data_IF_695276753429
#
_entry.id   IF_695276753429
#
_cell.length_a   1.000
_cell.length_b   1.000
_cell.length_c   1.000
_cell.angle_alpha   90.00
_cell.angle_beta   90.00
_cell.angle_gamma   90.00
#
_symmetry.space_group_name_H-M   'P 1'
#
loop_
_entity.id
_entity.type
_entity.pdbx_description
1 polymer ?
#
# COMPACT_ATOMS: atom_id res chain seq x y z
N UNK A 1 18.60 2.82 -4.91
CA UNK A 1 19.11 2.51 -3.59
C UNK A 1 19.49 4.02 -3.25
N UNK A 2 20.79 4.59 -3.15
CA UNK A 2 21.54 5.76 -2.06
C UNK A 2 20.47 6.74 -2.90
N UNK A 3 20.15 6.88 -3.84
CA UNK A 3 19.47 8.47 -4.39
C UNK A 3 17.91 7.98 -3.52
N UNK A 4 17.22 7.38 -4.18
CA UNK A 4 15.97 6.92 -3.44
C UNK A 4 16.24 6.94 -1.82
N UNK A 5 17.00 6.63 -0.71
CA UNK A 5 16.95 7.02 0.17
C UNK A 5 17.22 8.40 0.54
N UNK A 6 17.89 9.25 0.09
CA UNK A 6 18.57 10.66 0.19
C UNK A 6 16.76 11.21 -0.04
N UNK A 7 16.15 10.72 -0.66
CA UNK A 7 14.80 11.78 -1.02
C UNK A 7 13.71 11.19 -0.40
N UNK A 8 13.98 9.60 0.23
CA UNK A 8 12.81 9.40 1.11
C UNK A 8 13.30 10.07 2.53
N UNK A 9 14.24 10.12 3.05
CA UNK A 9 14.74 10.99 4.66
C UNK A 9 14.75 12.25 3.79
N UNK A 10 14.64 13.05 3.53
CA UNK A 10 14.13 14.70 2.85
C UNK A 10 12.93 14.30 2.88
N UNK A 11 11.85 13.95 2.31
CA UNK A 11 10.71 13.94 2.36
C UNK A 11 10.01 13.99 3.83
N UNK A 12 10.49 12.49 4.34
CA UNK A 12 9.95 12.24 5.83
C UNK A 12 11.10 13.40 6.50
N UNK A 13 11.71 14.06 6.76
CA UNK A 13 12.33 15.20 7.38
C UNK A 13 10.92 16.82 7.19
N UNK A 14 10.91 16.79 5.78
CA UNK A 14 9.65 17.14 5.37
C UNK A 14 8.58 17.32 5.97
N UNK A 15 8.24 16.15 5.92
CA UNK A 15 6.51 15.20 6.29
C UNK A 15 6.50 15.72 7.56
N UNK A 16 7.65 15.37 8.63
CA UNK A 16 7.87 16.21 10.10
C UNK A 16 7.26 17.59 10.61
N UNK A 17 8.42 18.55 9.26
CA UNK A 17 8.76 19.89 9.43
C UNK A 17 7.81 21.11 8.87
N UNK A 18 6.35 20.44 8.15
CA UNK A 18 5.93 20.80 7.19
C UNK A 18 4.66 20.42 8.42
N UNK A 19 3.93 21.59 9.06
CA UNK A 19 3.25 21.46 9.70
C UNK A 19 1.15 21.25 9.00
N UNK A 20 1.25 21.00 7.69
CA UNK A 20 0.66 21.64 6.51
C UNK A 20 -0.29 20.50 6.02
N UNK A 21 -1.23 20.91 6.75
CA UNK A 21 -2.45 20.39 6.42
C UNK A 21 -3.19 19.30 6.59
N UNK A 22 -3.71 18.62 7.60
CA UNK A 22 -4.54 17.55 7.80
C UNK A 22 -6.00 18.60 6.71
N UNK A 23 -5.58 18.05 5.59
CA UNK A 23 -6.49 18.95 4.44
C UNK A 23 -6.44 17.65 3.96
N UNK A 24 -7.26 17.31 3.04
CA UNK A 24 -8.04 16.68 1.42
C UNK A 24 -8.41 17.58 1.03
N UNK A 25 -8.61 18.18 -0.46
CA UNK A 25 -9.02 18.77 -1.29
C UNK A 25 -9.67 19.74 -0.69
N UNK A 26 -8.55 20.72 -0.57
CA UNK A 26 -8.51 21.75 0.37
C UNK A 26 -9.45 22.04 1.63
N UNK A 27 -9.98 20.90 2.51
CA UNK A 27 -11.07 21.09 3.18
C UNK A 27 -10.61 20.16 4.10
N UNK A 28 -10.33 20.74 5.63
CA UNK A 28 -10.06 20.33 6.71
C UNK A 28 -10.54 19.42 6.99
N UNK A 29 -9.63 18.35 7.62
CA UNK A 29 -10.20 16.79 8.13
C UNK A 29 -10.08 16.68 9.60
N UNK A 30 -10.80 16.16 9.96
CA UNK A 30 -10.74 15.76 11.53
C UNK A 30 -9.35 14.72 11.84
N UNK A 31 -8.86 15.09 12.81
CA UNK A 31 -7.62 14.43 14.21
C UNK A 31 -8.18 13.64 14.49
N UNK A 32 -7.96 12.36 13.93
CA UNK A 32 -8.18 11.14 14.86
C UNK A 32 -7.35 11.15 16.07
N UNK A 33 -7.32 10.77 17.52
CA UNK A 33 -6.73 10.67 18.12
C UNK A 33 -6.10 9.32 18.00
N UNK A 34 -4.83 8.73 18.90
CA UNK A 34 -4.95 7.43 17.93
C UNK A 34 -3.66 7.13 19.63
N UNK A 35 -3.35 6.01 20.13
CA UNK A 35 -2.64 5.28 21.04
C UNK A 35 -1.37 4.78 20.23
N UNK A 36 -0.03 4.99 19.96
CA UNK A 36 0.76 4.47 19.04
C UNK A 36 1.95 3.35 19.68
N UNK A 37 2.26 2.69 19.50
CA UNK A 37 3.24 1.92 20.75
C UNK A 37 3.78 0.77 19.72
N UNK A 38 5.08 0.73 19.91
CA UNK A 38 5.98 -0.48 19.58
C UNK A 38 6.11 -1.47 19.94
N UNK A 39 5.64 -2.22 19.09
CA UNK A 39 5.33 -3.88 19.15
C UNK A 39 6.90 -4.51 19.43
N UNK A 40 7.43 -4.48 18.25
CA UNK A 40 8.36 -5.23 18.10
C UNK A 40 9.56 -4.68 17.26
N UNK A 41 10.73 -5.63 16.66
CA UNK A 41 11.40 -5.35 16.19
C UNK A 41 11.07 -6.95 15.08
N UNK A 42 11.35 -6.81 13.89
CA UNK A 42 11.14 -7.77 12.74
C UNK A 42 12.72 -8.20 13.15
N UNK A 43 12.52 -9.70 12.08
CA UNK A 43 13.83 -10.32 12.14
C UNK A 43 14.52 -9.51 10.98
N UNK A 44 15.90 -9.56 11.15
CA UNK A 44 16.77 -8.40 10.39
C UNK A 44 17.02 -8.88 8.80
N UNK A 45 16.02 -10.01 8.57
CA UNK A 45 16.16 -10.09 6.67
C UNK A 45 14.83 -9.78 6.32
N UNK A 46 13.86 -8.98 7.02
CA UNK A 46 13.13 -8.31 6.33
C UNK A 46 13.66 -6.85 6.84
N UNK A 47 14.31 -6.31 5.98
CA UNK A 47 15.00 -5.08 5.87
C UNK A 47 13.89 -4.03 5.21
N UNK A 48 13.12 -3.79 4.71
CA UNK A 48 12.15 -2.92 4.07
C UNK A 48 10.80 -3.20 3.62
N UNK A 49 10.21 -3.57 4.93
CA UNK A 49 8.78 -4.57 5.39
C UNK A 49 7.72 -3.26 4.13
N UNK A 50 7.71 -3.53 2.89
CA UNK A 50 7.07 -2.30 2.00
C UNK A 50 5.16 -2.49 2.07
N UNK A 51 4.95 -4.41 2.49
CA UNK A 51 3.64 -4.69 2.37
C UNK A 51 2.92 -5.27 3.80
N UNK A 52 1.99 -4.91 4.12
CA UNK A 52 1.70 -5.93 5.67
C UNK A 52 0.56 -6.42 5.12
N UNK A 53 -0.15 -7.85 5.36
CA UNK A 53 -1.43 -8.04 5.02
C UNK A 53 -1.34 -9.39 6.35
N UNK A 54 -2.77 -9.62 6.63
CA UNK A 54 -2.92 -10.11 7.85
C UNK A 54 -4.45 -10.99 7.00
N UNK A 55 -3.86 -12.35 7.12
CA UNK A 55 -4.89 -13.41 6.41
C UNK A 55 -5.80 -13.84 6.95
N UNK A 56 -6.13 -13.42 8.08
CA UNK A 56 -7.31 -14.44 9.08
C UNK A 56 -7.29 -13.37 10.28
N UNK A 57 -7.93 -12.09 10.74
CA UNK A 57 -8.17 -11.80 11.96
C UNK A 57 -8.18 -12.54 13.63
N UNK A 58 -8.00 -13.66 13.37
CA UNK A 58 -8.20 -14.65 14.09
C UNK A 58 -6.38 -15.37 14.63
N UNK A 59 -6.03 -15.72 14.00
CA UNK A 59 -4.20 -16.09 13.69
C UNK A 59 -3.27 -14.88 13.78
N UNK A 60 -2.74 -15.37 15.06
CA UNK A 60 -1.37 -14.62 14.76
C UNK A 60 -0.37 -14.91 13.93
N UNK A 61 -0.98 -13.98 12.61
CA UNK A 61 0.20 -14.59 11.30
C UNK A 61 -0.43 -13.40 10.28
N UNK A 62 0.60 -12.74 9.99
CA UNK A 62 1.21 -11.59 9.15
C UNK A 62 1.83 -11.96 7.82
N UNK A 63 2.01 -11.76 6.62
CA UNK A 63 2.64 -11.86 5.30
C UNK A 63 3.52 -9.92 5.50
N UNK A 64 4.19 -10.37 5.09
CA UNK A 64 5.25 -9.17 4.50
C UNK A 64 6.26 -9.02 3.35
N UNK A 65 6.70 -8.32 2.80
CA UNK A 65 7.71 -8.51 1.85
C UNK A 65 8.94 -7.40 2.12
N UNK A 66 9.85 -7.72 0.99
CA UNK A 66 11.23 -6.13 1.24
C UNK A 66 10.68 -5.82 0.07
N UNK A 67 10.78 -4.75 0.18
CA UNK A 67 11.08 -3.29 -1.58
C UNK A 67 12.14 -3.80 -2.39
N UNK A 68 11.48 -3.28 -3.35
CA UNK A 68 12.49 -3.51 -4.90
C UNK A 68 13.90 -3.82 -4.54
N UNK A 69 14.27 -4.82 -5.87
CA UNK A 69 15.61 -5.62 -5.91
C UNK A 69 15.94 -6.35 -4.91
N UNK A 70 15.09 -6.92 -3.91
CA UNK A 70 15.40 -7.89 -2.96
C UNK A 70 15.10 -9.46 -3.99
N UNK A 71 15.15 -10.30 -2.98
CA UNK A 71 14.91 -11.47 -3.84
C UNK A 71 12.78 -11.37 -3.48
N UNK A 72 12.57 -12.35 -4.67
CA UNK A 72 11.32 -12.66 -4.91
C UNK A 72 10.38 -13.43 -3.31
N UNK A 73 10.38 -13.19 -2.59
CA UNK A 73 10.18 -13.74 -1.20
C UNK A 73 9.11 -13.18 -0.75
N UNK A 74 8.17 -13.91 0.25
CA UNK A 74 6.94 -13.41 0.88
C UNK A 74 7.23 -13.87 2.07
N UNK A 75 7.29 -13.41 3.41
CA UNK A 75 7.48 -13.78 5.09
C UNK A 75 6.68 -13.99 5.42
N UNK A 76 6.05 -14.89 6.20
CA UNK A 76 5.38 -14.76 7.71
C UNK A 76 6.22 -14.53 8.61
N UNK A 77 5.39 -13.55 9.29
CA UNK A 77 5.71 -13.16 10.90
C UNK A 77 4.26 -13.31 12.28
N UNK A 78 4.69 -12.98 12.90
CA UNK A 78 3.80 -13.27 14.19
C UNK A 78 3.35 -11.79 14.61
N UNK A 79 2.80 -11.11 15.56
CA UNK A 79 2.61 -10.28 16.27
C UNK A 79 3.96 -10.29 17.18
N UNK A 80 4.75 -10.43 17.73
CA UNK A 80 5.85 -10.27 17.90
C UNK A 80 7.26 -9.96 17.26
N UNK A 81 6.74 -9.85 15.71
CA UNK A 81 8.08 -9.39 14.77
C UNK A 81 8.60 -11.00 14.27
N UNK A 82 8.56 -12.47 15.14
CA UNK A 82 9.18 -13.09 14.79
C UNK A 82 8.60 -13.93 13.19
N UNK A 83 10.05 -14.39 12.56
CA UNK A 83 9.97 -15.14 11.44
C UNK A 83 9.37 -16.43 11.97
N UNK A 84 8.30 -16.66 10.97
CA UNK A 84 7.40 -17.93 11.29
C UNK A 84 7.81 -18.70 9.80
N UNK A 85 8.06 -18.00 8.53
CA UNK A 85 7.95 -19.05 7.56
C UNK A 85 8.41 -17.60 6.42
N UNK A 86 9.29 -18.52 5.38
CA UNK A 86 9.63 -17.45 4.29
C UNK A 86 9.74 -18.22 2.78
N UNK A 87 8.49 -17.84 1.85
CA UNK A 87 8.20 -18.68 0.79
C UNK A 87 8.80 -17.24 -0.28
N UNK A 88 9.47 -18.16 -1.57
CA UNK A 88 10.29 -17.92 -2.95
C UNK A 88 8.83 -17.83 -3.65
N UNK A 89 8.29 -17.01 -4.40
CA UNK A 89 7.55 -16.64 -5.76
C UNK A 89 7.91 -17.40 -6.56
N UNK A 90 7.34 -18.29 -7.32
CA UNK A 90 8.01 -18.92 -8.26
C UNK A 90 8.23 -17.71 -9.25
N UNK A 91 8.95 -18.23 -10.76
CA UNK A 91 9.02 -17.41 -11.89
C UNK A 91 8.25 -15.56 -11.89
N UNK A 92 9.08 -15.10 -10.85
CA UNK A 92 8.93 -13.87 -10.55
C UNK A 92 10.40 -12.79 -10.00
N UNK A 93 10.24 -11.83 -10.37
CA UNK A 93 11.08 -11.26 -10.01
C UNK A 93 10.69 -9.68 -9.24
N UNK A 94 11.03 -9.38 -8.31
CA UNK A 94 10.75 -8.03 -7.33
C UNK A 94 11.66 -6.86 -8.35
N UNK A 95 10.86 -6.74 -8.84
CA UNK A 95 11.77 -5.07 -9.79
C UNK A 95 11.45 -3.86 -9.07
N UNK A 96 10.40 -3.63 -8.45
CA UNK A 96 9.53 -2.74 -7.65
C UNK A 96 8.15 -2.91 -7.28
N UNK A 97 8.28 -4.52 -6.21
CA UNK A 97 7.11 -4.68 -5.04
C UNK A 97 6.85 -3.93 -4.09
N UNK A 98 5.40 -2.84 -4.03
CA UNK A 98 5.07 -2.00 -3.48
C UNK A 98 4.42 -2.29 -1.97
N UNK A 99 2.89 -3.22 -2.52
CA UNK A 99 2.47 -3.57 -1.92
C UNK A 99 1.22 -5.03 -1.86
N UNK A 100 0.64 -5.40 -1.48
CA UNK A 100 0.03 -7.00 -1.32
C UNK A 100 -1.00 -7.15 -0.55
N UNK A 101 -2.06 -8.24 -1.00
CA UNK A 101 -3.18 -8.50 -0.61
C UNK A 101 -3.37 -10.23 -0.57
N UNK A 102 -4.39 -10.25 0.21
CA UNK A 102 -4.88 -11.85 0.80
C UNK A 102 -6.17 -12.19 0.06
N UNK A 103 -6.23 -12.93 -0.49
CA UNK A 103 -7.92 -13.62 -0.47
C UNK A 103 -8.04 -15.20 -0.62
N UNK A 104 -9.22 -15.60 -0.52
CA UNK A 104 -9.33 -16.61 -0.95
C UNK A 104 -10.29 -16.89 -2.36
N UNK A 105 -9.97 -17.83 -3.10
CA UNK A 105 -11.11 -17.70 -4.02
C UNK A 105 -12.53 -18.89 -3.58
N UNK A 106 -13.17 -18.87 -4.56
CA UNK A 106 -14.50 -19.72 -4.36
C UNK A 106 -14.80 -20.99 -3.55
N UNK A 107 -13.56 -21.84 -3.75
CA UNK A 107 -13.17 -22.66 -3.31
C UNK A 107 -12.64 -23.07 -1.89
N UNK A 108 -12.24 -21.95 -1.36
CA UNK A 108 -11.34 -21.50 -0.67
C UNK A 108 -10.10 -21.65 -0.43
N UNK A 109 -8.99 -21.88 -1.65
CA UNK A 109 -7.53 -21.90 -2.17
C UNK A 109 -7.32 -20.42 -1.44
N UNK A 110 -6.21 -19.75 -0.70
CA UNK A 110 -4.95 -19.16 -0.51
C UNK A 110 -4.94 -18.47 -1.90
N UNK A 111 -4.94 -17.19 -1.52
CA UNK A 111 -3.93 -16.40 -2.62
C UNK A 111 -3.18 -15.13 -2.30
N UNK A 112 -2.00 -14.60 -2.49
CA UNK A 112 -1.32 -13.62 -2.30
C UNK A 112 -1.28 -13.00 -3.81
N UNK A 113 -1.60 -11.89 -3.90
CA UNK A 113 -1.50 -10.74 -4.79
C UNK A 113 -0.05 -9.68 -4.72
N UNK A 114 0.42 -9.61 -5.20
CA UNK A 114 1.58 -9.06 -5.12
C UNK A 114 1.40 -8.01 -6.01
N UNK A 115 1.95 -6.89 -6.11
CA UNK A 115 2.03 -5.83 -6.90
C UNK A 115 3.37 -5.51 -7.24
N UNK A 116 3.75 -5.40 -8.38
CA UNK A 116 5.15 -5.17 -9.00
C UNK A 116 4.73 -3.67 -9.64
N UNK A 117 4.18 -2.59 -9.23
CA UNK A 117 3.60 -1.09 -9.41
C UNK A 117 4.54 -0.09 -8.81
N UNK A 118 5.84 -0.07 -8.88
CA UNK A 118 6.50 1.03 -8.32
C UNK A 118 7.62 1.23 -9.62
N UNK A 119 7.35 2.81 -9.82
CA UNK A 119 7.83 3.26 -10.80
C UNK A 119 8.22 4.71 -10.89
N UNK A 120 9.49 4.41 -9.80
CA UNK A 120 10.13 6.02 -9.66
C UNK A 120 10.57 6.46 -10.29
N UNK A 121 10.99 6.61 -11.35
CA UNK A 121 11.44 7.32 -12.58
C UNK A 121 10.12 7.26 -14.01
N UNK A 122 8.86 7.00 -13.57
CA UNK A 122 8.10 6.95 -15.08
C UNK A 122 8.75 6.28 -15.85
N UNK A 123 9.39 5.45 -16.32
CA UNK A 123 10.05 4.58 -16.77
C UNK A 123 9.32 3.06 -17.29
N UNK A 124 8.95 2.81 -16.69
CA UNK A 124 8.46 1.41 -16.09
C UNK A 124 7.18 0.78 -17.35
N UNK A 125 7.31 0.01 -18.40
CA UNK A 125 6.29 -0.53 -18.96
C UNK A 125 6.04 -1.78 -18.70
N UNK A 126 6.21 -2.51 -18.25
CA UNK A 126 6.22 -3.71 -17.42
C UNK A 126 5.77 -3.89 -15.77
N UNK A 127 4.80 -3.16 -15.77
CA UNK A 127 3.65 -3.24 -14.78
C UNK A 127 2.74 -4.34 -14.64
N UNK A 128 3.04 -5.04 -13.24
CA UNK A 128 2.32 -6.43 -13.39
C UNK A 128 1.79 -6.71 -12.10
N UNK A 129 0.99 -7.84 -11.78
CA UNK A 129 0.27 -8.12 -10.24
C UNK A 129 0.43 -9.67 -10.62
N UNK A 130 1.85 -10.50 -9.56
CA UNK A 130 1.45 -11.45 -9.62
C UNK A 130 0.55 -12.31 -8.27
N UNK A 131 -0.13 -13.11 -9.31
CA UNK A 131 -1.12 -13.87 -8.01
C UNK A 131 -0.79 -15.20 -8.09
N UNK A 132 -0.07 -15.58 -7.00
CA UNK A 132 0.73 -16.66 -6.08
C UNK A 132 -0.54 -17.59 -5.47
N UNK A 133 -1.15 -18.63 -5.71
CA UNK A 133 -1.58 -19.78 -5.47
C UNK A 133 -0.77 -20.73 -4.22
N UNK A 134 -1.17 -20.26 -3.11
CA UNK A 134 -0.21 -20.67 -1.76
C UNK A 134 -0.36 -22.50 -1.76
N UNK A 135 -1.26 -22.82 -2.23
CA UNK A 135 -1.44 -24.26 -2.19
C UNK A 135 -1.05 -24.89 -2.85
N UNK A 136 -0.68 -24.73 -4.56
CA UNK A 136 -0.26 -25.16 -5.95
C UNK A 136 1.58 -24.72 -6.08
N UNK A 137 1.80 -23.70 -5.22
CA UNK A 137 2.82 -23.18 -5.06
C UNK A 137 3.11 -22.37 -7.13
N UNK A 138 2.19 -22.09 -7.52
CA UNK A 138 2.56 -21.66 -8.67
C UNK A 138 1.96 -20.11 -8.78
N UNK A 139 1.94 -19.50 -9.89
CA UNK A 139 2.22 -17.73 -10.10
C UNK A 139 2.12 -17.60 -11.46
N UNK A 140 0.31 -16.58 -11.48
CA UNK A 140 -0.22 -16.27 -12.55
C UNK A 140 0.41 -14.88 -13.15
N UNK A 141 0.86 -14.15 -13.88
CA UNK A 141 1.53 -12.61 -14.01
C UNK A 141 0.33 -11.86 -14.89
N UNK A 142 -0.29 -11.25 -14.32
CA UNK A 142 -0.96 -10.38 -15.30
C UNK A 142 -0.93 -8.80 -15.16
N UNK A 143 -0.36 -8.63 -16.34
CA UNK A 143 0.73 -7.31 -16.92
C UNK A 143 -1.00 -6.14 -16.93
N UNK A 144 -0.25 -5.51 -17.56
CA UNK A 144 -0.73 -3.81 -17.40
C UNK A 144 -0.30 -2.65 -17.47
N UNK A 145 -0.79 -1.46 -17.99
CA UNK A 145 -0.28 -0.18 -17.80
C UNK A 145 -1.34 0.88 -17.63
N UNK A 146 -0.46 2.57 -17.06
CA UNK A 146 -1.52 3.01 -16.04
C UNK A 146 -1.85 3.67 -18.11
N UNK A 147 -3.28 4.26 -18.01
CA UNK A 147 -4.10 4.66 -18.62
C UNK A 147 -3.39 5.70 -19.84
N UNK A 148 -3.28 7.05 -18.76
CA UNK A 148 -2.94 8.40 -19.04
C UNK A 148 -1.48 8.41 -19.03
N UNK A 149 -0.68 7.43 -18.87
CA UNK A 149 1.30 7.14 -19.19
C UNK A 149 1.28 6.81 -20.74
N UNK A 150 1.44 7.63 -21.61
CA UNK A 150 1.35 7.48 -23.03
C UNK A 150 2.99 7.71 -23.29
N UNK A 151 4.07 8.39 -22.66
CA UNK A 151 5.43 8.11 -22.95
C UNK A 151 5.94 8.07 -21.36
N UNK A 152 7.42 7.18 -21.91
CA UNK A 152 8.17 6.67 -20.68
C UNK A 152 9.82 6.66 -20.78
N UNK A 153 10.16 8.46 -19.81
CA UNK A 153 9.60 9.15 -19.59
C UNK A 153 8.23 10.17 -19.49
N UNK A 154 7.51 10.84 -19.02
CA UNK A 154 6.92 11.72 -19.36
C UNK A 154 7.73 13.37 -19.89
N UNK A 155 7.33 14.00 -21.15
CA UNK A 155 8.11 15.08 -21.57
C UNK A 155 8.40 15.91 -20.19
N UNK A 156 7.57 15.97 -19.08
CA UNK A 156 7.48 16.87 -18.26
C UNK A 156 7.96 16.36 -16.55
N UNK A 157 8.94 15.42 -17.00
CA UNK A 157 9.08 14.60 -16.04
C UNK A 157 8.10 14.67 -14.63
N UNK A 158 6.97 14.47 -15.03
CA UNK A 158 5.67 14.69 -13.92
C UNK A 158 6.15 13.68 -13.02
N UNK A 159 6.77 12.55 -13.02
CA UNK A 159 7.07 11.56 -11.56
C UNK A 159 5.38 11.23 -11.13
N UNK A 160 4.27 11.10 -11.77
CA UNK A 160 3.03 10.98 -11.57
C UNK A 160 2.34 9.64 -11.80
N UNK A 161 3.23 9.20 -12.25
CA UNK A 161 2.93 7.40 -12.48
C UNK A 161 3.74 6.10 -11.83
N UNK A 162 3.92 6.39 -10.24
CA UNK A 162 4.56 5.92 -9.60
C UNK A 162 3.47 5.33 -8.61
N UNK A 163 2.85 3.98 -7.99
CA UNK A 163 2.32 3.87 -7.33
C UNK A 163 2.78 3.01 -6.21
N UNK A 164 2.44 2.72 -4.94
CA UNK A 164 2.79 2.28 -3.61
C UNK A 164 1.74 1.58 -2.99
N UNK A 165 0.07 2.32 -2.88
CA UNK A 165 -0.86 1.36 -2.26
C UNK A 165 -1.39 0.77 -3.30
N UNK A 166 -2.35 -0.50 -2.74
CA UNK A 166 -2.83 -1.12 -3.63
C UNK A 166 -3.90 -2.35 -2.90
N UNK A 167 -5.69 -2.32 -3.48
CA UNK A 167 -5.92 -3.30 -3.20
C UNK A 167 -7.05 -3.56 -3.75
N UNK A 168 -7.92 -4.60 -3.13
CA UNK A 168 -9.24 -4.92 -4.31
C UNK A 168 -10.87 -4.71 -3.83
N UNK A 169 -11.16 -4.45 -4.92
CA UNK A 169 -12.91 -3.76 -3.99
C UNK A 169 -13.59 -4.38 -5.41
N UNK A 170 -14.44 -5.13 -5.41
CA UNK A 170 -15.73 -6.13 -6.12
C UNK A 170 -14.46 -6.96 -7.18
N UNK A 171 -15.16 -6.72 -8.88
CA UNK A 171 -13.86 -6.96 -9.75
C UNK A 171 -13.07 -6.29 -9.86
N UNK A 172 -12.45 -5.61 -9.55
CA UNK A 172 -11.50 -4.19 -9.85
C UNK A 172 -10.56 -4.29 -8.04
N UNK A 173 -9.04 -4.20 -9.29
CA UNK A 173 -7.71 -3.56 -8.49
C UNK A 173 -8.28 -1.93 -8.41
N UNK A 174 -7.18 -1.54 -7.41
CA UNK A 174 -7.16 -0.03 -6.90
C UNK A 174 -5.83 0.08 -7.13
N UNK A 175 -4.89 1.25 -7.45
CA UNK A 175 -3.72 1.64 -7.10
C UNK A 175 -3.78 2.90 -6.54
N UNK A 176 -3.27 3.61 -5.61
CA UNK A 176 -3.06 5.28 -5.03
C UNK A 176 -1.54 5.55 -5.49
N UNK A 177 -1.27 6.66 -6.10
CA UNK A 177 0.29 7.17 -6.22
C UNK A 177 0.36 7.41 -5.45
N UNK A 178 1.86 7.98 -5.29
CA UNK A 178 2.59 8.91 -4.60
C UNK A 178 2.43 10.13 -4.87
N UNK A 179 2.69 11.03 -4.16
CA UNK A 179 2.64 12.41 -4.31
C UNK A 179 3.88 13.10 -4.18
N UNK A 180 4.21 13.21 -5.15
CA UNK A 180 5.95 13.54 -5.04
C UNK A 180 5.90 15.27 -5.18
N UNK A 181 5.24 16.34 -4.86
CA UNK A 181 5.06 17.45 -5.16
C UNK A 181 3.79 17.93 -4.58
N UNK A 182 3.29 18.86 -5.51
CA UNK A 182 2.14 19.87 -5.24
C UNK A 182 0.92 19.39 -6.00
N UNK A 183 0.88 18.22 -6.83
CA UNK A 183 0.39 17.50 -7.66
C UNK A 183 -0.86 16.29 -6.41
N UNK A 184 -2.03 16.14 -7.31
CA UNK A 184 -2.94 15.03 -6.96
C UNK A 184 -2.40 13.70 -7.10
N UNK A 185 -2.94 13.30 -5.70
CA UNK A 185 -2.83 11.86 -5.89
C UNK A 185 -4.23 11.31 -6.86
N UNK A 186 -3.52 10.10 -7.70
CA UNK A 186 -4.42 9.32 -7.87
C UNK A 186 -4.59 8.07 -7.65
N UNK A 187 -6.24 7.77 -7.78
CA UNK A 187 -7.07 6.55 -7.42
C UNK A 187 -7.31 5.93 -9.40
N UNK A 188 -6.25 4.73 -9.40
CA UNK A 188 -6.35 4.20 -10.28
C UNK A 188 -7.49 2.72 -10.18
N UNK A 189 -8.17 2.56 -11.47
CA UNK A 189 -8.78 1.17 -11.63
C UNK A 189 -8.28 0.41 -12.84
N UNK A 190 -8.31 -0.76 -12.40
CA UNK A 190 -8.15 -1.83 -13.21
C UNK A 190 -8.90 -3.12 -13.22
N UNK A 191 -9.70 -3.48 -14.22
CA UNK A 191 -11.03 -4.76 -14.18
C UNK A 191 -9.89 -5.56 -13.70
N UNK A 192 -10.72 -6.68 -13.27
CA UNK A 192 -10.03 -8.15 -13.04
C UNK A 192 -10.08 -8.98 -14.25
N UNK A 193 -10.83 -8.61 -15.27
CA UNK A 193 -11.08 -9.39 -16.08
C UNK A 193 -9.44 -9.10 -17.28
N UNK A 194 -9.25 -10.67 -17.24
CA UNK A 194 -7.91 -10.87 -18.28
C UNK A 194 -7.80 -9.82 -19.72
N UNK A 195 -9.12 -9.28 -20.47
CA UNK A 195 -9.35 -8.26 -21.16
C UNK A 195 -8.48 -6.76 -21.30
N UNK A 196 -8.94 -6.22 -19.45
CA UNK A 196 -8.39 -5.17 -19.10
C UNK A 196 -6.96 -5.03 -19.04
N UNK A 197 -5.95 -4.37 -19.86
CA UNK A 197 -4.20 -4.53 -19.88
C UNK A 197 -3.95 -3.10 -19.20
N UNK A 198 -5.29 -1.66 -19.11
CA UNK A 198 -5.14 -0.27 -18.70
C UNK A 198 -6.07 0.25 -17.33
N UNK A 199 -4.96 0.36 -16.67
CA UNK A 199 -5.25 1.14 -15.59
C UNK A 199 -6.40 2.82 -15.54
N UNK A 200 -7.37 2.87 -15.80
CA UNK A 200 -8.34 4.44 -15.49
C UNK A 200 -8.06 4.99 -14.48
N UNK A 201 -7.63 6.51 -14.59
CA UNK A 201 -8.23 7.34 -13.39
C UNK A 201 -9.20 7.22 -13.17
N UNK A 202 -9.98 7.09 -11.92
CA UNK A 202 -11.55 7.18 -11.61
C UNK A 202 -11.52 8.63 -10.23
N UNK A 203 -10.59 8.84 -9.59
CA UNK A 203 -10.55 9.35 -8.93
C UNK A 203 -9.07 10.59 -8.52
N UNK A 204 -9.30 12.15 -8.27
CA UNK A 204 -7.83 13.19 -8.25
C UNK A 204 -8.29 13.36 -6.91
N UNK A 205 -7.30 13.18 -5.96
CA UNK A 205 -7.05 13.58 -4.21
C UNK A 205 -5.88 14.29 -3.70
N UNK A 206 -6.09 15.42 -3.36
CA UNK A 206 -5.23 16.76 -2.94
C UNK A 206 -5.09 16.89 -1.53
N UNK A 207 -3.73 15.97 -0.59
CA UNK A 207 -3.56 16.05 0.67
C UNK A 207 -1.91 16.08 -0.01
N UNK A 208 -1.16 16.54 0.94
CA UNK A 208 0.42 17.06 1.40
C UNK A 208 0.49 15.89 1.92
N UNK A 209 1.84 14.89 1.66
CA UNK A 209 2.95 14.18 1.98
C UNK A 209 2.91 12.66 1.08
N UNK A 210 3.62 12.00 1.22
CA UNK A 210 3.87 10.49 0.00
C UNK A 210 3.26 9.52 0.74
N UNK A 211 2.01 8.41 -0.31
CA UNK A 211 1.74 7.90 0.01
C UNK A 211 2.90 6.67 0.20
N UNK A 212 2.75 5.62 0.65
CA UNK A 212 3.06 4.87 1.22
C UNK A 212 2.48 2.89 1.82
N UNK A 213 1.72 3.21 1.54
CA UNK A 213 0.83 1.92 1.87
C UNK A 213 -0.83 2.18 1.80
N UNK A 214 -1.78 1.22 2.10
CA UNK A 214 -3.06 1.17 2.20
C UNK A 214 -3.80 0.09 3.25
N UNK A 215 -4.51 0.26 3.50
CA UNK A 215 -5.27 -1.02 4.08
C UNK A 215 -6.96 -1.14 4.09
N UNK A 216 -7.55 -2.02 3.47
CA UNK A 216 -9.18 -1.99 3.86
C UNK A 216 -9.83 -2.67 5.06
N UNK A 217 -10.54 -1.98 5.43
CA UNK A 217 -11.37 -2.82 6.31
C UNK A 217 -12.66 -2.81 6.16
N UNK A 218 -13.43 -3.91 6.05
CA UNK A 218 -14.91 -4.06 5.70
C UNK A 218 -15.67 -4.98 7.06
N UNK A 219 -16.54 -3.90 7.51
CA UNK A 219 -17.55 -3.96 8.67
C UNK A 219 -18.35 -5.57 8.77
N UNK A 220 -18.95 -5.68 9.71
CA UNK A 220 -20.34 -6.63 9.60
C UNK A 220 -21.55 -6.21 9.24
N UNK A 221 -21.58 -5.19 8.85
CA UNK A 221 -22.38 -4.73 8.08
C UNK A 221 -22.24 -4.26 6.51
N UNK A 222 -21.16 -4.23 5.71
CA UNK A 222 -20.82 -4.23 4.35
C UNK A 222 -20.11 -2.77 4.12
N UNK A 223 -20.04 -2.12 5.03
CA UNK A 223 -19.25 -0.50 5.07
C UNK A 223 -18.06 -0.90 4.87
N UNK A 224 -16.96 -0.15 4.41
CA UNK A 224 -15.88 -0.06 3.80
C UNK A 224 -15.19 1.25 3.98
N UNK A 225 -13.82 0.86 4.28
CA UNK A 225 -13.20 2.24 5.22
C UNK A 225 -11.10 2.09 4.73
N UNK A 226 -10.87 2.92 4.46
CA UNK A 226 -9.12 2.27 3.79
C UNK A 226 -8.33 3.23 4.62
N UNK A 227 -7.34 2.98 5.19
CA UNK A 227 -6.32 3.79 5.59
C UNK A 227 -5.17 3.89 4.64
N UNK A 228 -5.03 4.80 4.38
CA UNK A 228 -4.27 5.50 3.59
C UNK A 228 -2.94 5.79 4.08
N UNK A 229 -1.21 5.01 4.51
CA UNK A 229 -0.35 5.52 4.88
C UNK A 229 0.41 6.50 4.01
N UNK A 230 1.11 7.57 4.95
CA UNK A 230 1.91 8.18 4.60
C UNK A 230 3.21 8.35 5.19
N UNK A 231 4.48 9.04 5.09
CA UNK A 231 5.38 9.25 6.24
C UNK A 231 4.63 10.48 7.27
N UNK A 232 4.45 10.05 8.57
CA UNK A 232 4.21 10.81 9.65
C UNK A 232 2.71 10.56 9.57
N UNK A 233 1.64 10.36 9.01
CA UNK A 233 0.21 10.21 9.16
C UNK A 233 -0.17 9.30 8.39
N UNK A 234 -1.60 9.24 8.99
CA UNK A 234 -2.55 7.60 8.30
C UNK A 234 -3.52 8.69 8.25
N UNK A 235 -4.05 8.95 6.43
CA UNK A 235 -5.39 9.45 6.59
C UNK A 235 -6.69 8.56 6.10
N UNK A 236 -7.82 8.72 6.56
CA UNK A 236 -8.85 7.46 6.68
C UNK A 236 -9.80 7.72 5.93
N UNK A 237 -10.09 7.31 5.00
CA UNK A 237 -11.54 7.27 3.93
C UNK A 237 -12.35 6.17 4.08
N UNK A 238 -13.42 6.74 3.88
CA UNK A 238 -15.05 5.70 3.97
C UNK A 238 -14.80 5.55 1.91
N UNK A 239 -15.00 4.07 1.84
CA UNK A 239 -14.75 3.88 0.16
C UNK A 239 -16.50 3.82 0.12
N UNK A 240 -17.06 4.35 -1.12
CA UNK A 240 -18.43 4.22 -1.39
C UNK A 240 -18.37 4.19 -2.94
N UNK A 241 -19.30 3.68 -3.52
CA UNK A 241 -19.60 3.27 -4.90
C UNK A 241 -19.85 5.06 -5.59
N UNK A 242 -19.27 4.77 -6.97
CA UNK A 242 -19.21 6.13 -7.86
C UNK A 242 -19.93 5.40 -9.23
N UNK A 243 -20.36 6.32 -10.22
CA UNK A 243 -20.57 6.26 -11.30
C UNK A 243 -19.14 5.09 -12.39
N UNK A 244 -18.25 5.58 -11.90
CA UNK A 244 -17.32 5.27 -12.59
C UNK A 244 -16.19 4.06 -11.54
N UNK A 245 -16.34 3.57 -10.81
CA UNK A 245 -16.07 2.45 -9.95
C UNK A 245 -16.60 3.10 -8.28
N UNK A 246 -15.69 3.91 -7.46
CA UNK A 246 -15.66 4.39 -6.21
C UNK A 246 -14.98 5.38 -6.23
N UNK A 247 -15.41 6.26 -4.70
CA UNK A 247 -15.17 7.47 -4.31
C UNK A 247 -14.43 7.09 -2.90
N UNK A 248 -12.88 8.04 -2.60
CA UNK A 248 -12.75 7.61 -0.98
C UNK A 248 -13.44 9.54 -0.79
N UNK A 249 -13.66 8.91 0.24
CA UNK A 249 -13.95 10.58 1.34
C UNK A 249 -13.66 10.45 2.40
N UNK A 250 -13.06 11.28 2.73
CA UNK A 250 -12.34 11.70 3.78
C UNK A 250 -13.14 11.82 4.95
N UNK A 251 -12.70 11.17 6.04
CA UNK A 251 -13.09 10.93 7.51
C UNK A 251 -12.35 11.71 8.69
N UNK A 252 -11.36 11.13 8.35
CA UNK A 252 -10.16 11.30 9.51
C UNK A 252 -8.48 11.67 9.05
N UNK A 253 -7.43 11.78 10.39
CA UNK A 253 -6.06 12.18 9.99
C UNK A 253 -5.95 11.06 11.76
N UNK A 254 -4.57 10.59 11.12
CA UNK A 254 -3.87 10.14 12.76
C UNK A 254 -2.68 10.89 12.57
N UNK A 255 -2.09 11.66 13.55
CA UNK A 255 -0.68 11.77 13.50
C UNK A 255 0.00 10.67 13.56
N UNK A 256 1.45 9.96 12.67
CA UNK A 256 2.08 9.01 13.03
C UNK A 256 3.81 9.36 12.85
N UNK A 257 4.11 10.49 13.85
CA UNK A 257 5.44 10.92 13.49
C UNK A 257 6.38 9.87 13.93
N UNK A 258 5.97 8.65 15.31
CA UNK A 258 6.67 8.00 15.51
C UNK A 258 7.58 6.65 13.93
N UNK A 259 6.69 6.72 13.38
CA UNK A 259 6.47 5.30 12.26
C UNK A 259 7.86 5.84 11.49
N UNK A 260 8.50 6.39 11.42
CA UNK A 260 10.06 6.99 10.37
C UNK A 260 9.28 6.85 9.09
N UNK A 261 9.90 5.74 8.13
CA UNK A 261 9.77 5.67 6.80
C UNK A 261 8.89 4.28 7.15
N UNK A 262 7.78 4.84 7.15
CA UNK A 262 6.50 3.90 7.25
C UNK A 262 6.32 3.24 6.17
N UNK A 263 6.01 1.79 5.97
CA UNK A 263 5.44 1.03 4.17
C UNK A 263 4.87 0.19 4.33
N UNK A 264 4.45 -0.37 5.59
CA UNK A 264 3.78 -1.38 5.76
C UNK A 264 2.19 -1.27 6.25
N UNK A 265 1.30 -1.53 6.33
CA UNK A 265 -0.14 -1.32 7.20
C UNK A 265 -1.25 -2.13 7.35
N UNK A 266 -1.51 -2.56 8.26
CA UNK A 266 -2.44 -3.59 8.06
C UNK A 266 -3.98 -3.11 8.91
N UNK A 267 -5.48 -3.56 8.84
CA UNK A 267 -6.31 -3.05 9.88
C UNK A 267 -6.15 -4.79 10.44
N UNK A 268 -6.41 -4.61 12.12
CA UNK A 268 -6.36 -5.81 12.68
C UNK A 268 -8.01 -5.88 13.11
N UNK A 269 -8.93 -4.80 13.43
CA UNK A 269 -10.33 -4.84 13.57
C UNK A 269 -10.54 -2.97 13.24
N UNK A 270 -11.70 -2.85 13.69
CA UNK A 270 -12.30 -1.65 13.20
C UNK A 270 -11.40 -0.48 13.93
N UNK A 271 -11.03 -0.42 15.10
CA UNK A 271 -10.06 0.75 15.68
C UNK A 271 -9.21 0.05 16.05
N UNK A 272 -8.23 -0.77 15.26
CA UNK A 272 -6.69 -1.27 15.42
C UNK A 272 -5.70 -1.47 14.31
N UNK A 273 -4.95 -0.41 14.03
CA UNK A 273 -3.99 -1.13 12.95
C UNK A 273 -2.98 -1.40 13.30
N UNK A 274 -2.13 -2.04 12.60
CA UNK A 274 -0.77 -2.91 12.63
C UNK A 274 0.26 -1.59 11.42
N UNK A 275 1.41 -1.02 11.38
CA UNK A 275 1.94 -0.81 10.50
C UNK A 275 3.72 -0.83 10.45
N UNK A 276 4.48 -1.05 9.85
CA UNK A 276 6.13 -1.33 9.97
C UNK A 276 6.51 -0.14 9.24
N UNK A 277 7.89 -0.10 9.32
CA UNK A 277 8.96 0.56 8.29
C UNK A 277 10.08 -0.15 8.37
N UNK A 278 10.76 0.47 7.56
CA UNK A 278 12.03 0.22 6.41
C UNK A 278 13.32 -0.02 8.16
N UNK A 279 13.05 0.04 9.16
CA UNK A 279 13.82 -0.28 10.40
C UNK A 279 13.39 -1.82 11.04
N UNK A 280 12.83 -2.24 10.61
CA UNK A 280 12.00 -3.45 10.83
C UNK A 280 11.22 -3.33 11.95
N UNK A 281 10.57 -2.46 12.56
CA UNK A 281 10.27 -1.87 13.40
C UNK A 281 8.05 -2.11 13.34
N UNK A 282 7.83 -2.63 14.31
CA UNK A 282 5.92 -3.36 14.55
C UNK A 282 5.36 -2.37 14.99
N UNK A 283 4.37 -1.53 14.57
CA UNK A 283 3.63 -0.60 15.37
C UNK A 283 2.17 -1.18 15.69
N UNK A 284 1.76 -1.17 16.69
CA UNK A 284 0.16 -0.79 17.09
C UNK A 284 -0.34 0.66 17.03
N UNK A 285 -1.19 0.64 16.73
CA UNK A 285 -1.90 1.98 16.48
C UNK A 285 -3.20 1.98 16.64
N UNK A 286 -3.84 2.30 17.77
CA UNK A 286 -5.44 1.88 18.49
C UNK A 286 -6.02 3.53 18.22
N UNK A 287 -7.27 3.71 17.23
CA UNK A 287 -8.09 4.60 17.22
C UNK A 287 -8.83 5.36 18.31
N UNK A 288 -9.05 5.84 18.80
CA UNK A 288 -9.88 6.50 19.72
C UNK A 288 -11.04 7.86 19.43
#
# INVERSE_FOLDING_TARGET
MLLSLFYSIAFFLQAILTPGANKVNGKHVKTVHAHITRLACMDTIICESSALVKPDPEMDLYYTLNDSGSKPEVFAINSSGELLDSMTIPNTTNKDWEEMLYYKDQIHNPFLVIADIGNNRSRRKDLCLYEYDITHSTTIKHSFSYADQTQFPPVNDSLDFDCEAFFRRDSSYYFISKNRGTRAVKLYQLLQDTSAHRAIVTQYIHFKGMVTACSVFTNASGKEKIAVLLYGRIFLFHISDAVNGIELSPYGVVKFPSGGQSEGICWQNENELRATNERGKLFKIVLK
#
